data_IF_281488942316
#
_entry.id   IF_281488942316
#
_cell.length_a   1.000
_cell.length_b   1.000
_cell.length_c   1.000
_cell.angle_alpha   90.00
_cell.angle_beta   90.00
_cell.angle_gamma   90.00
#
_symmetry.space_group_name_H-M   'P 1'
#
loop_
_entity.id
_entity.type
_entity.pdbx_description
1 polymer ?
#
# COMPACT_ATOMS: atom_id res chain seq x y z
N UNK A 1 20.84 -2.83 12.42
CA UNK A 1 20.21 -4.55 12.23
C UNK A 1 21.08 -5.23 12.00
N UNK A 2 21.11 -6.38 13.81
CA UNK A 2 21.84 -7.47 13.13
C UNK A 2 21.50 -8.41 12.52
N UNK A 3 22.12 -8.71 11.57
CA UNK A 3 21.24 -10.31 11.57
C UNK A 3 21.90 -11.55 11.58
N UNK A 4 21.69 -12.55 12.72
CA UNK A 4 21.70 -13.58 13.12
C UNK A 4 21.17 -15.46 12.57
N UNK A 5 22.34 -15.42 11.77
CA UNK A 5 21.99 -16.56 10.93
C UNK A 5 22.59 -18.00 11.54
N UNK A 6 22.94 -17.90 12.61
CA UNK A 6 23.78 -18.98 13.80
C UNK A 6 23.14 -20.12 13.14
N UNK A 7 21.43 -20.03 13.43
CA UNK A 7 20.90 -21.57 13.40
C UNK A 7 20.30 -22.19 11.56
N UNK A 8 21.27 -21.17 10.78
CA UNK A 8 21.11 -21.71 9.43
C UNK A 8 22.27 -22.74 9.61
N UNK A 9 23.45 -21.98 10.07
CA UNK A 9 25.19 -23.14 9.70
C UNK A 9 24.78 -24.89 10.42
N UNK A 10 25.64 -25.46 9.85
CA UNK A 10 26.21 -26.97 10.05
C UNK A 10 26.55 -26.90 11.36
N UNK A 11 27.26 -25.90 12.01
CA UNK A 11 27.93 -26.14 13.34
C UNK A 11 26.79 -26.08 14.54
N UNK A 12 25.57 -25.58 13.77
CA UNK A 12 24.36 -25.15 14.70
C UNK A 12 23.72 -26.34 14.53
N UNK A 13 23.09 -26.63 13.68
CA UNK A 13 22.14 -27.15 13.31
C UNK A 13 22.52 -29.32 12.33
N UNK A 14 23.90 -29.20 12.82
CA UNK A 14 24.52 -30.09 11.96
C UNK A 14 24.04 -30.97 10.28
N UNK A 15 23.82 -31.46 9.73
CA UNK A 15 23.92 -31.91 8.45
C UNK A 15 22.36 -31.08 7.70
N UNK A 16 21.87 -30.46 8.76
CA UNK A 16 20.82 -29.85 7.69
C UNK A 16 20.91 -28.40 7.41
N UNK A 17 22.47 -27.96 8.32
CA UNK A 17 22.78 -26.69 8.42
C UNK A 17 23.71 -26.47 6.81
N UNK A 18 23.86 -25.01 6.65
CA UNK A 18 24.64 -24.90 5.56
C UNK A 18 26.22 -24.78 6.30
N UNK A 19 27.28 -26.00 5.59
CA UNK A 19 28.72 -25.90 5.79
C UNK A 19 29.03 -24.72 5.65
N UNK A 20 30.54 -24.34 6.61
CA UNK A 20 30.90 -23.10 6.48
C UNK A 20 31.70 -22.91 5.49
N UNK A 21 32.55 -23.56 5.00
CA UNK A 21 33.30 -24.26 3.22
C UNK A 21 32.48 -23.68 2.60
N UNK A 22 30.65 -24.16 2.08
CA UNK A 22 30.58 -23.05 1.14
C UNK A 22 29.86 -22.12 1.16
N UNK A 23 29.64 -21.74 2.98
CA UNK A 23 29.26 -20.21 2.77
C UNK A 23 30.55 -19.43 2.31
N UNK A 24 32.21 -19.69 2.62
CA UNK A 24 32.86 -19.26 2.25
C UNK A 24 33.21 -19.17 0.85
N UNK A 25 32.76 -19.94 -0.17
CA UNK A 25 32.88 -20.43 -1.29
C UNK A 25 31.79 -19.83 -1.96
N UNK A 26 30.58 -19.38 -1.39
CA UNK A 26 29.90 -18.51 -1.97
C UNK A 26 30.15 -17.15 -2.13
N UNK A 27 31.30 -16.40 -1.33
CA UNK A 27 31.70 -14.84 -1.50
C UNK A 27 32.11 -14.37 -2.59
N UNK A 28 32.67 -14.95 -3.64
CA UNK A 28 32.85 -13.90 -5.17
C UNK A 28 31.80 -13.79 -5.85
N UNK A 29 30.87 -14.73 -5.54
CA UNK A 29 29.57 -14.81 -6.35
C UNK A 29 28.47 -13.44 -5.49
N UNK A 30 28.34 -13.34 -4.25
CA UNK A 30 28.09 -12.28 -3.66
C UNK A 30 28.57 -11.46 -3.92
N UNK A 31 29.72 -11.29 -3.82
CA UNK A 31 30.82 -9.96 -4.02
C UNK A 31 30.04 -9.14 -5.87
N UNK A 32 30.04 -10.16 -6.68
CA UNK A 32 29.78 -10.08 -7.97
C UNK A 32 28.10 -9.38 -8.02
N UNK A 33 27.09 -10.16 -7.52
CA UNK A 33 25.86 -9.77 -7.27
C UNK A 33 25.79 -8.19 -6.55
N UNK A 34 26.04 -8.13 -5.15
CA UNK A 34 26.40 -6.87 -4.83
C UNK A 34 26.76 -6.05 -5.65
N UNK A 35 27.52 -5.94 -6.59
CA UNK A 35 28.27 -4.82 -7.59
C UNK A 35 27.69 -4.92 -8.51
N UNK A 36 26.68 -5.81 -9.09
CA UNK A 36 25.71 -5.30 -10.20
C UNK A 36 24.23 -5.10 -9.30
N UNK A 37 23.92 -4.73 -8.31
CA UNK A 37 23.08 -4.53 -7.47
C UNK A 37 23.17 -3.30 -7.51
N UNK A 38 24.59 -2.68 -7.28
CA UNK A 38 24.67 -1.47 -6.69
C UNK A 38 25.00 -0.55 -7.87
N UNK A 39 25.35 -0.81 -9.13
CA UNK A 39 25.49 -0.53 -10.04
C UNK A 39 24.04 -0.08 -10.73
N UNK A 40 23.38 -1.18 -10.53
CA UNK A 40 22.03 -0.90 -10.95
C UNK A 40 21.13 0.41 -10.45
N UNK A 41 21.05 0.22 -9.14
CA UNK A 41 21.06 1.38 -8.74
C UNK A 41 21.59 2.92 -8.95
N UNK A 42 22.93 2.74 -8.62
CA UNK A 42 23.84 4.22 -9.59
C UNK A 42 22.56 4.44 -10.74
N UNK A 43 22.69 4.06 -11.61
CA UNK A 43 21.62 4.28 -12.71
C UNK A 43 20.06 4.28 -12.57
N UNK A 44 19.96 4.03 -11.61
CA UNK A 44 18.14 4.27 -11.31
C UNK A 44 17.30 2.86 -12.08
N UNK A 45 18.12 2.14 -12.36
CA UNK A 45 16.86 0.66 -12.53
C UNK A 45 16.69 0.34 -11.49
N UNK A 46 17.26 0.21 -10.20
CA UNK A 46 15.86 0.14 -9.29
C UNK A 46 15.50 1.25 -8.23
N UNK A 47 14.15 1.63 -8.78
CA UNK A 47 13.56 2.60 -8.23
C UNK A 47 13.57 2.87 -6.58
N UNK A 48 13.29 1.40 -6.61
CA UNK A 48 12.52 1.17 -4.69
C UNK A 48 13.75 2.05 -4.03
N UNK A 49 15.52 1.59 -4.16
CA UNK A 49 16.15 1.81 -3.40
C UNK A 49 15.57 3.02 -3.37
N UNK A 50 14.87 4.37 -3.54
CA UNK A 50 15.23 5.75 -3.63
C UNK A 50 13.91 6.19 -2.64
N UNK A 51 12.63 5.10 -2.65
CA UNK A 51 11.44 5.30 -2.04
C UNK A 51 12.03 5.91 -0.33
N UNK A 52 12.82 5.28 0.49
CA UNK A 52 13.04 6.16 1.65
C UNK A 52 13.55 7.49 1.79
N UNK A 53 13.92 7.77 0.26
CA UNK A 53 14.30 9.24 0.60
C UNK A 53 13.51 10.44 -0.24
N UNK A 54 11.91 9.98 -0.72
CA UNK A 54 11.51 10.55 -1.15
C UNK A 54 10.53 11.68 -1.01
N UNK A 55 10.20 12.78 -1.23
CA UNK A 55 9.16 13.91 -0.65
C UNK A 55 7.68 13.30 -0.26
N UNK A 56 7.06 13.44 0.82
CA UNK A 56 5.95 12.88 0.93
C UNK A 56 5.14 13.95 1.54
N UNK A 57 5.98 15.26 1.33
CA UNK A 57 4.92 16.23 1.81
C UNK A 57 3.57 16.82 1.69
N UNK A 58 3.12 16.30 0.45
CA UNK A 58 2.28 16.64 -0.19
C UNK A 58 0.47 15.32 0.88
N UNK A 59 1.54 14.23 0.51
CA UNK A 59 0.64 13.24 0.95
C UNK A 59 0.40 13.45 2.63
N UNK A 60 1.41 13.67 3.30
CA UNK A 60 1.24 14.11 5.00
C UNK A 60 0.55 15.31 5.01
N UNK A 61 0.43 16.36 3.63
CA UNK A 61 -0.76 17.31 4.27
C UNK A 61 -2.06 17.38 3.40
N UNK A 62 -2.57 16.23 2.60
CA UNK A 62 -3.49 15.43 2.47
C UNK A 62 -4.38 14.75 3.59
N UNK A 63 -3.16 13.64 4.16
CA UNK A 63 -3.43 12.96 5.14
C UNK A 63 -4.14 13.62 6.32
N UNK A 64 -3.57 14.87 6.48
CA UNK A 64 -3.63 16.15 7.78
C UNK A 64 -5.66 16.19 7.67
N UNK A 65 -5.42 17.00 6.55
CA UNK A 65 -6.92 17.45 6.19
C UNK A 65 -7.94 16.37 6.19
N UNK A 66 -7.88 15.09 5.65
CA UNK A 66 -8.52 14.48 5.11
C UNK A 66 -8.70 13.81 6.78
N UNK A 67 -8.02 13.70 8.00
CA UNK A 67 -8.17 13.35 9.32
C UNK A 67 -9.24 14.41 9.87
N UNK A 68 -9.45 16.12 9.89
CA UNK A 68 -10.14 17.09 9.99
C UNK A 68 -11.44 16.46 9.60
N UNK A 69 -12.05 16.35 8.67
CA UNK A 69 -12.84 15.77 7.55
C UNK A 69 -13.93 14.61 8.21
N UNK A 70 -12.81 13.36 8.16
CA UNK A 70 -13.57 12.01 7.74
C UNK A 70 -12.74 11.10 9.14
N UNK A 71 -13.41 10.33 10.01
CA UNK A 71 -13.86 9.74 10.97
C UNK A 71 -12.71 8.05 10.10
N UNK A 72 -13.17 7.56 9.12
CA UNK A 72 -12.61 6.21 8.57
C UNK A 72 -12.21 6.47 7.13
N UNK A 73 -11.22 6.18 6.73
CA UNK A 73 -10.28 5.80 5.93
C UNK A 73 -10.49 4.19 5.51
N UNK A 74 -10.58 3.65 4.24
CA UNK A 74 -10.61 2.66 3.64
C UNK A 74 -10.36 2.61 2.55
N UNK A 75 -9.19 1.65 2.63
CA UNK A 75 -7.85 1.38 1.68
C UNK A 75 -8.66 0.21 0.40
N UNK A 76 -9.49 0.58 -0.82
CA UNK A 76 -9.62 -0.28 -1.79
C UNK A 76 -8.37 -0.61 -2.55
N UNK A 77 -7.80 -1.85 -2.56
CA UNK A 77 -7.00 -2.34 -3.23
C UNK A 77 -5.93 -3.97 -2.89
N UNK A 78 -5.70 -4.65 -4.47
CA UNK A 78 -5.32 -5.66 -3.92
C UNK A 78 -4.16 -6.07 -3.93
N UNK A 79 -3.41 -6.80 -3.46
CA UNK A 79 -2.04 -7.19 -3.20
C UNK A 79 -1.01 -6.48 -2.39
N UNK A 80 -0.50 -5.91 -3.36
CA UNK A 80 0.92 -5.09 -3.17
C UNK A 80 0.05 -3.45 -2.53
N UNK A 81 -1.27 -3.45 -3.68
CA UNK A 81 -1.98 -1.89 -3.25
C UNK A 81 -2.62 -1.45 -1.52
N UNK A 82 -2.47 -3.50 -1.02
CA UNK A 82 -3.03 -3.02 0.37
C UNK A 82 -1.95 -3.62 1.56
N UNK A 83 -1.45 -4.90 1.31
CA UNK A 83 -0.49 -5.72 2.32
C UNK A 83 0.53 -4.74 2.99
N UNK A 84 0.95 -4.13 2.17
CA UNK A 84 2.33 -2.91 3.03
C UNK A 84 1.35 -1.85 3.85
N UNK A 85 0.11 -1.15 3.51
CA UNK A 85 -0.80 -0.27 4.33
C UNK A 85 -0.83 -1.74 5.66
N UNK A 86 -1.62 -2.39 5.29
CA UNK A 86 -1.83 -3.37 6.36
C UNK A 86 -0.76 -3.84 7.39
N UNK A 87 0.14 -4.14 6.75
CA UNK A 87 1.58 -4.29 7.72
C UNK A 87 2.21 -3.11 8.68
N UNK A 88 2.19 -2.00 8.21
CA UNK A 88 2.58 -0.97 8.56
C UNK A 88 1.05 -0.59 9.96
N UNK A 89 0.16 -0.71 9.19
CA UNK A 89 -1.05 -0.38 10.67
C UNK A 89 -0.80 -1.38 11.55
N UNK A 90 -0.85 -2.56 11.35
CA UNK A 90 -0.76 -3.80 12.13
C UNK A 90 0.27 -3.74 13.23
N UNK A 91 1.84 -3.16 12.62
CA UNK A 91 2.87 -2.96 13.86
C UNK A 91 2.62 -1.81 14.47
N UNK A 92 2.05 -0.75 14.04
CA UNK A 92 2.42 0.33 14.18
C UNK A 92 1.19 1.06 15.57
N UNK A 93 -0.08 0.72 14.96
CA UNK A 93 -1.20 0.82 15.47
C UNK A 93 -1.58 -0.16 16.67
N UNK A 94 -2.25 0.36 17.91
CA UNK A 94 -2.93 -0.37 18.62
C UNK A 94 -3.64 -1.55 18.19
N UNK A 95 -3.73 -2.90 18.79
CA UNK A 95 -4.62 -3.83 18.32
C UNK A 95 -5.84 -3.69 18.11
N UNK A 96 -6.61 -2.97 18.82
CA UNK A 96 -7.82 -2.78 19.02
C UNK A 96 -8.59 -1.32 18.69
N UNK A 97 -7.08 -0.49 17.44
CA UNK A 97 -6.91 0.81 17.12
C UNK A 97 -8.86 1.33 16.68
N UNK A 98 -9.18 0.54 15.70
CA UNK A 98 -10.52 1.08 15.18
C UNK A 98 -11.83 1.05 16.07
N UNK A 99 -11.69 0.57 17.52
CA UNK A 99 -13.10 0.53 18.23
C UNK A 99 -12.22 0.72 19.72
N UNK A 100 -11.85 1.70 19.95
CA UNK A 100 -10.63 2.03 20.76
C UNK A 100 -11.32 3.64 21.48
N UNK A 101 -11.94 3.61 21.98
CA UNK A 101 -12.38 5.35 22.50
C UNK A 101 -10.82 6.45 22.67
N UNK A 102 -10.72 7.64 22.08
CA UNK A 102 -9.97 8.57 21.89
C UNK A 102 -8.92 7.90 20.87
N UNK A 103 -8.76 7.32 20.19
CA UNK A 103 -8.42 6.76 19.32
C UNK A 103 -7.28 8.21 18.52
N UNK A 104 -5.88 8.30 18.23
CA UNK A 104 -5.32 8.73 17.75
C UNK A 104 -5.83 8.56 16.24
N UNK A 105 -6.33 9.76 15.16
CA UNK A 105 -6.87 9.74 13.81
C UNK A 105 -8.09 8.47 13.55
N UNK A 106 -8.06 8.19 11.91
CA UNK A 106 -8.67 7.85 11.27
C UNK A 106 -9.20 6.55 11.72
N UNK A 107 -10.69 5.28 11.67
CA UNK A 107 -10.46 4.29 11.97
C UNK A 107 -10.26 3.44 10.43
N UNK A 108 -9.29 2.25 9.97
CA UNK A 108 -8.44 1.61 8.67
C UNK A 108 -9.17 0.64 8.90
N UNK A 109 -9.59 0.65 7.48
CA UNK A 109 -10.42 -0.95 6.92
C UNK A 109 -9.80 -0.77 5.78
N UNK A 110 -9.38 -2.31 5.41
CA UNK A 110 -9.35 -3.15 3.90
C UNK A 110 -9.98 -3.52 3.19
N UNK A 111 -10.34 -2.82 2.24
CA UNK A 111 -10.97 -3.88 0.99
C UNK A 111 -10.14 -4.29 -0.12
N UNK A 112 -9.49 -5.38 0.73
CA UNK A 112 -8.49 -6.01 -0.22
C UNK A 112 -8.97 -7.36 -1.11
N UNK A 113 -10.23 -7.89 -1.26
CA UNK A 113 -10.74 -8.68 -1.83
C UNK A 113 -12.12 -8.20 -2.25
N UNK A 114 -12.77 -8.54 -3.46
CA UNK A 114 -13.53 -9.17 -4.06
C UNK A 114 -14.79 -9.31 -3.18
N UNK A 115 -14.92 -9.94 -1.88
CA UNK A 115 -15.50 -10.59 -1.19
C UNK A 115 -16.76 -9.85 -0.62
N UNK A 116 -18.03 -10.13 -1.61
CA UNK A 116 -19.49 -9.57 -1.06
C UNK A 116 -19.93 -9.57 0.25
N UNK A 117 -19.14 -10.56 1.10
CA UNK A 117 -19.44 -11.13 2.75
C UNK A 117 -18.71 -9.52 3.64
N UNK A 118 -17.61 -9.78 3.29
CA UNK A 118 -16.50 -8.56 3.43
C UNK A 118 -16.80 -7.56 3.28
N UNK A 119 -17.76 -7.18 1.99
CA UNK A 119 -17.97 -5.79 1.50
C UNK A 119 -19.39 -5.00 2.31
N UNK A 120 -19.84 -6.02 2.21
CA UNK A 120 -21.21 -5.78 2.80
C UNK A 120 -20.98 -5.59 4.28
N UNK A 121 -20.11 -6.18 4.79
CA UNK A 121 -20.03 -5.93 6.39
C UNK A 121 -19.36 -4.89 6.48
N UNK A 122 -18.24 -4.08 5.73
CA UNK A 122 -17.74 -2.72 5.73
C UNK A 122 -18.62 -1.86 5.75
N UNK A 123 -19.38 -1.83 4.79
CA UNK A 123 -20.21 -1.04 4.80
C UNK A 123 -21.88 -0.56 5.54
N UNK A 124 -21.58 -1.66 6.69
CA UNK A 124 -22.38 -1.82 7.66
C UNK A 124 -21.60 -1.21 8.88
N UNK A 125 -20.33 -1.14 9.23
CA UNK A 125 -19.71 -0.60 10.02
C UNK A 125 -19.02 1.01 9.09
N UNK A 126 -19.20 1.20 8.31
CA UNK A 126 -18.80 2.76 8.29
C UNK A 126 -19.52 3.33 7.82
N UNK A 127 -19.93 4.97 8.10
CA UNK A 127 -21.05 5.59 7.72
C UNK A 127 -20.41 6.62 6.59
N UNK A 128 -20.58 6.36 5.42
CA UNK A 128 -20.60 7.03 4.01
C UNK A 128 -20.46 8.71 4.19
N UNK A 129 -20.80 9.04 4.97
CA UNK A 129 -20.83 10.55 5.08
C UNK A 129 -19.55 11.10 5.86
N UNK A 130 -18.46 10.01 6.60
CA UNK A 130 -17.63 10.26 7.17
C UNK A 130 -15.84 9.57 7.05
N UNK A 131 -16.34 8.87 5.45
CA UNK A 131 -15.31 7.41 5.12
C UNK A 131 -14.86 8.48 3.77
N UNK A 132 -14.02 8.11 3.88
CA UNK A 132 -12.29 8.64 2.97
C UNK A 132 -12.33 6.77 2.32
N UNK A 133 -12.54 6.94 0.69
CA UNK A 133 -12.03 5.66 0.59
C UNK A 133 -10.58 6.34 -0.93
N UNK A 134 -9.84 5.62 -0.45
CA UNK A 134 -8.85 5.25 -1.13
C UNK A 134 -8.84 4.04 -2.38
N UNK A 135 -8.68 4.56 -3.81
CA UNK A 135 -8.73 2.85 -4.39
C UNK A 135 -7.66 3.06 -5.20
N UNK A 136 -6.85 2.11 -5.18
CA UNK A 136 -5.30 2.04 -5.36
C UNK A 136 -5.22 0.19 -6.55
N UNK A 137 -4.48 1.19 -7.56
CA UNK A 137 -4.42 -0.07 -8.31
C UNK A 137 -2.92 0.92 -9.40
N UNK A 138 -1.95 -0.05 -9.44
CA UNK A 138 -0.87 0.52 -9.84
C UNK A 138 -0.85 0.39 -11.77
N UNK A 139 -1.92 -0.51 -11.92
CA UNK A 139 -2.40 -0.56 -13.45
C UNK A 139 -3.58 0.37 -13.71
N UNK A 140 -3.79 0.94 -13.01
CA UNK A 140 -5.22 1.87 -13.59
C UNK A 140 -6.08 0.82 -13.88
N UNK A 141 -6.66 -0.52 -13.99
CA UNK A 141 -7.85 -1.04 -14.40
C UNK A 141 -8.07 -2.75 -13.86
N UNK A 142 -7.20 -2.96 -12.66
CA UNK A 142 -7.31 -4.07 -11.99
C UNK A 142 -8.98 -4.38 -11.54
N UNK A 143 -9.26 -5.31 -12.47
CA UNK A 143 -11.00 -5.41 -12.64
C UNK A 143 -11.39 -5.68 -10.97
N UNK A 144 -10.82 -6.37 -10.07
CA UNK A 144 -11.44 -6.52 -8.50
C UNK A 144 -11.47 -5.49 -7.94
N UNK A 145 -10.21 -4.38 -7.98
CA UNK A 145 -10.60 -3.16 -7.36
C UNK A 145 -11.28 -2.49 -8.03
N UNK A 146 -11.51 -2.56 -9.37
CA UNK A 146 -12.56 -1.39 -9.80
C UNK A 146 -13.71 -1.96 -9.61
N UNK A 147 -13.71 -3.27 -9.81
CA UNK A 147 -15.40 -3.65 -8.99
C UNK A 147 -15.70 -2.91 -7.58
N UNK A 148 -14.90 -3.43 -6.73
CA UNK A 148 -15.20 -2.49 -5.41
C UNK A 148 -15.18 -0.88 -5.66
N UNK A 149 -14.75 -0.31 -6.50
CA UNK A 149 -14.84 1.30 -6.57
C UNK A 149 -16.27 1.19 -6.67
N UNK A 150 -16.56 0.67 -8.17
CA UNK A 150 -17.89 1.00 -8.29
C UNK A 150 -18.99 0.85 -7.36
N UNK A 151 -19.12 -0.58 -6.32
CA UNK A 151 -19.77 -0.75 -5.50
C UNK A 151 -19.74 0.81 -4.43
N UNK A 152 -18.47 1.34 -4.03
CA UNK A 152 -18.23 2.05 -2.95
C UNK A 152 -18.65 3.37 -4.45
N UNK A 153 -18.90 3.93 -5.23
CA UNK A 153 -18.99 4.90 -6.05
C UNK A 153 -20.42 5.11 -5.80
N UNK A 154 -21.41 4.16 -6.26
CA UNK A 154 -22.66 3.45 -6.29
C UNK A 154 -23.24 4.31 -4.67
N UNK A 155 -22.82 3.61 -4.11
CA UNK A 155 -23.35 4.12 -2.09
C UNK A 155 -23.01 5.53 -1.95
N UNK A 156 -21.97 5.81 -2.48
CA UNK A 156 -21.43 6.80 -2.13
C UNK A 156 -22.73 8.41 -2.73
N UNK A 157 -22.59 7.89 -4.02
CA UNK A 157 -23.58 9.23 -4.82
C UNK A 157 -25.33 8.98 -4.58
N UNK A 158 -25.65 7.54 -3.76
CA UNK A 158 -27.24 7.97 -2.70
C UNK A 158 -26.66 8.47 -1.72
N UNK A 159 -26.44 8.34 -1.22
CA UNK A 159 -25.59 8.46 0.21
C UNK A 159 -25.03 10.41 0.30
N UNK A 160 -24.46 10.56 -0.02
CA UNK A 160 -24.07 11.94 -0.19
C UNK A 160 -24.37 12.68 -1.59
N UNK A 161 -25.00 12.29 -2.67
CA UNK A 161 -25.37 12.57 -4.20
C UNK A 161 -23.60 13.64 -4.46
N UNK A 162 -23.92 14.98 -4.99
CA UNK A 162 -23.09 15.73 -6.10
C UNK A 162 -21.52 15.55 -5.10
N UNK A 163 -21.68 15.44 -4.08
CA UNK A 163 -20.39 15.45 -2.81
C UNK A 163 -19.17 14.36 -3.09
N UNK A 164 -19.91 12.90 -3.95
CA UNK A 164 -19.47 11.91 -3.79
C UNK A 164 -17.83 11.57 -4.12
N UNK A 165 -17.28 13.08 -5.56
CA UNK A 165 -15.66 12.76 -4.97
C UNK A 165 -15.42 13.17 -4.57
N UNK A 166 -15.66 13.95 -2.86
CA UNK A 166 -15.15 14.18 -2.46
C UNK A 166 -14.63 13.47 -1.31
N UNK A 167 -15.17 12.30 -1.20
CA UNK A 167 -15.17 10.93 -0.65
C UNK A 167 -13.93 9.83 -1.01
N UNK A 168 -13.41 10.19 -2.17
CA UNK A 168 -12.28 9.37 -2.80
C UNK A 168 -11.26 10.37 -2.95
N UNK A 169 -10.00 9.17 -2.85
CA UNK A 169 -8.79 9.45 -3.52
C UNK A 169 -8.32 8.28 -4.20
N UNK A 170 -7.56 8.76 -5.54
CA UNK A 170 -7.32 7.56 -6.10
C UNK A 170 -5.56 7.50 -6.29
N UNK A 171 -4.86 6.47 -5.68
CA UNK A 171 -3.54 6.12 -5.66
C UNK A 171 -3.13 5.19 -7.19
N UNK A 172 -2.52 5.69 -8.43
CA UNK A 172 -2.60 4.93 -9.80
C UNK A 172 -1.53 5.53 -10.39
N UNK A 173 -1.33 4.69 -11.62
CA UNK A 173 -0.22 5.51 -12.96
C UNK A 173 -0.51 6.86 -12.99
N UNK A 174 0.94 7.38 -13.25
CA UNK A 174 0.39 8.92 -13.60
C UNK A 174 -0.43 9.14 -15.12
N UNK A 175 -0.24 8.84 -15.79
CA UNK A 175 -0.19 8.62 -17.21
C UNK A 175 -1.30 8.06 -17.63
N UNK A 176 -1.72 6.61 -17.07
CA UNK A 176 -2.62 5.82 -17.93
C UNK A 176 -3.46 4.83 -17.01
N UNK A 177 -4.58 4.33 -17.75
CA UNK A 177 -5.35 3.54 -16.93
C UNK A 177 -6.94 3.96 -16.68
N UNK A 178 -7.92 3.08 -16.32
CA UNK A 178 -9.54 3.61 -16.12
C UNK A 178 -8.85 4.35 -14.90
N UNK A 179 -8.64 4.45 -14.05
CA UNK A 179 -8.30 4.60 -13.08
C UNK A 179 -8.12 6.57 -13.13
N UNK A 180 -6.99 6.79 -13.60
CA UNK A 180 -6.32 7.68 -13.74
C UNK A 180 -7.00 8.58 -14.87
N UNK A 181 -7.65 7.94 -16.04
CA UNK A 181 -8.92 8.93 -16.46
C UNK A 181 -10.04 9.26 -15.68
N UNK A 182 -10.85 8.27 -14.89
CA UNK A 182 -11.96 8.71 -14.13
C UNK A 182 -11.06 9.71 -12.72
N UNK A 183 -10.14 9.92 -12.55
CA UNK A 183 -9.53 11.02 -11.89
C UNK A 183 -9.17 12.12 -12.31
N UNK A 184 -8.79 12.58 -13.86
CA UNK A 184 -9.30 13.93 -14.71
C UNK A 184 -10.05 13.88 -15.00
N UNK A 185 -11.26 13.15 -15.10
CA UNK A 185 -12.26 13.50 -15.77
C UNK A 185 -13.37 14.00 -14.42
N UNK A 186 -13.46 13.25 -14.04
CA UNK A 186 -14.31 13.95 -11.96
C UNK A 186 -13.52 14.51 -11.20
N UNK A 187 -12.22 14.96 -11.68
CA UNK A 187 -11.31 15.95 -10.83
C UNK A 187 -11.50 15.16 -9.40
N UNK A 188 -11.22 14.03 -9.56
CA UNK A 188 -10.77 13.15 -8.15
C UNK A 188 -9.31 13.09 -7.77
N UNK A 189 -9.04 13.47 -6.50
CA UNK A 189 -7.73 14.03 -6.11
C UNK A 189 -6.84 12.92 -6.04
N UNK A 190 -5.60 12.79 -6.28
CA UNK A 190 -4.79 11.38 -7.10
C UNK A 190 -3.60 11.62 -6.68
N UNK A 191 -2.79 10.85 -6.46
CA UNK A 191 -1.51 10.05 -5.56
C UNK A 191 -0.62 9.11 -7.15
N UNK A 192 0.02 9.33 -7.44
CA UNK A 192 1.74 8.57 -8.83
C UNK A 192 1.73 7.78 -8.23
N UNK A 193 1.31 6.96 -8.87
CA UNK A 193 2.48 5.59 -8.15
C UNK A 193 3.73 5.52 -8.70
N UNK A 194 4.82 5.93 -8.25
CA UNK A 194 6.14 5.58 -9.16
C UNK A 194 6.61 4.82 -10.27
N UNK A 195 6.88 5.30 -11.21
CA UNK A 195 6.75 3.98 -12.33
C UNK A 195 8.36 3.03 -11.90
N UNK A 196 8.39 2.14 -12.57
CA UNK A 196 9.22 1.15 -12.13
C UNK A 196 9.41 0.49 -11.16
N UNK A 197 8.29 0.68 -9.85
CA UNK A 197 8.31 0.03 -8.22
C UNK A 197 7.30 -0.87 -8.80
N UNK A 198 7.83 -2.57 -8.70
CA UNK A 198 7.00 -3.05 -8.45
C UNK A 198 5.89 -3.81 -7.62
N UNK A 199 4.58 -3.79 -7.23
CA UNK A 199 3.99 -4.30 -6.03
C UNK A 199 4.23 -4.36 -4.43
N UNK A 200 5.32 -5.39 -5.09
CA UNK A 200 6.14 -5.88 -3.94
C UNK A 200 7.11 -4.88 -3.20
N UNK A 201 7.27 -4.06 -3.67
CA UNK A 201 8.49 -3.25 -3.21
C UNK A 201 7.37 -1.75 -3.36
N UNK A 202 6.00 -1.33 -2.86
CA UNK A 202 5.06 -0.54 -3.05
C UNK A 202 5.27 0.42 -1.48
N UNK A 203 4.74 -0.25 -0.52
CA UNK A 203 4.62 0.23 0.81
C UNK A 203 5.54 1.14 1.26
N UNK A 204 6.83 1.65 0.29
CA UNK A 204 7.12 3.04 0.57
C UNK A 204 6.45 4.28 -0.54
N UNK A 205 5.58 4.04 -1.08
CA UNK A 205 5.07 4.70 -2.40
C UNK A 205 4.17 5.40 -1.64
N UNK A 206 3.21 6.24 -2.35
CA UNK A 206 1.51 6.65 -1.98
C UNK A 206 0.96 5.27 -1.93
N UNK A 207 0.87 4.34 -1.99
CA UNK A 207 0.05 3.10 -2.07
C UNK A 207 -0.34 3.18 -0.57
#
# INVERSE_FOLDING_TARGET
>A
IVFDFKNMTAGAVGAHGVADDRIAAMRPAMESVHEDVTARRKVGKLPFFGLPYANVSDIVSYARKAGERFDTFVNVGIGGSALGAQALFLALCHPFHNVKTGRDGMRLFFADNIDPDTMAGLLEVCDPRTTLFNVITKSGSTAETMGTFLIAKDMLERTVGASWRDHLVFTTDPQKGDLRAIAESDKIASFPVPQGVGGRFSVMTPV
#
